data_IF_513649965187
#
_entry.id   IF_513649965187
#
_cell.length_a   1.000
_cell.length_b   1.000
_cell.length_c   1.000
_cell.angle_alpha   90.00
_cell.angle_beta   90.00
_cell.angle_gamma   90.00
#
_symmetry.space_group_name_H-M   'P 1'
#
loop_
_entity.id
_entity.type
_entity.pdbx_description
1 polymer ?
#
# COMPACT_ATOMS: atom_id res chain seq x y z
N UNK A 1 -15.49 2.37 -3.19
CA UNK A 1 -14.68 1.79 -1.78
C UNK A 1 -13.92 1.17 -1.38
N UNK A 2 -12.83 1.22 -0.77
CA UNK A 2 -11.44 0.21 -0.48
C UNK A 2 -11.17 -0.26 0.50
N UNK A 3 -10.95 -1.22 0.35
CA UNK A 3 -10.26 -2.52 1.60
C UNK A 3 -8.64 -2.86 1.09
N UNK A 4 -8.45 -2.25 2.61
CA UNK A 4 -7.30 -2.72 2.80
C UNK A 4 -6.33 -4.00 3.55
N UNK A 5 -5.79 -5.44 3.40
CA UNK A 5 -5.45 -5.97 4.32
C UNK A 5 -4.58 -6.35 4.12
N UNK A 6 -2.82 -6.42 5.26
CA UNK A 6 -2.28 -7.22 6.20
C UNK A 6 -2.12 -8.30 5.68
N UNK A 7 -1.60 -9.32 5.01
CA UNK A 7 -1.64 -10.89 5.42
C UNK A 7 -0.16 -11.17 5.26
N UNK A 8 0.07 -11.93 6.36
CA UNK A 8 0.83 -12.93 6.21
C UNK A 8 1.44 -14.30 5.11
N UNK A 9 2.50 -14.90 5.48
CA UNK A 9 2.70 -15.52 4.07
C UNK A 9 1.88 -16.90 4.66
N UNK A 10 0.83 -17.35 5.22
CA UNK A 10 0.31 -17.98 5.37
C UNK A 10 -1.22 -17.85 4.96
N UNK A 11 -1.45 -16.60 4.81
CA UNK A 11 -2.32 -16.13 4.11
C UNK A 11 -3.55 -15.00 5.08
N UNK A 12 -2.67 -15.60 6.36
CA UNK A 12 -3.69 -15.46 7.81
C UNK A 12 -3.89 -13.43 7.41
N UNK A 13 -4.39 -12.94 7.92
CA UNK A 13 -5.02 -11.20 7.95
C UNK A 13 -4.48 -10.84 9.32
N UNK A 14 -3.54 -10.23 9.36
CA UNK A 14 -3.01 -9.22 10.36
C UNK A 14 -3.80 -8.02 10.64
N UNK A 15 -3.91 -7.39 9.47
CA UNK A 15 -4.60 -5.83 9.74
C UNK A 15 -5.80 -5.57 8.77
N UNK A 16 -6.81 -5.09 8.94
CA UNK A 16 -7.91 -4.77 7.98
C UNK A 16 -8.43 -3.43 8.24
N UNK A 17 -8.43 -2.53 7.08
CA UNK A 17 -9.03 -1.10 7.19
C UNK A 17 -9.89 -1.16 6.39
N UNK A 18 -11.66 -0.61 6.22
CA UNK A 18 -12.11 -0.69 4.98
C UNK A 18 -13.00 1.32 5.25
N UNK A 19 -13.11 1.64 3.90
CA UNK A 19 -13.27 3.00 4.10
C UNK A 19 -13.58 3.27 2.42
N UNK A 20 -13.92 4.95 2.05
CA UNK A 20 -13.58 5.31 0.82
C UNK A 20 -11.77 6.08 0.77
N UNK A 21 -11.89 6.48 2.32
CA UNK A 21 -10.04 7.10 2.39
C UNK A 21 -10.20 6.58 3.46
N UNK A 22 -8.79 6.16 3.77
CA UNK A 22 -8.12 5.36 4.30
C UNK A 22 -6.80 6.02 4.88
N UNK A 23 -6.96 6.44 5.88
CA UNK A 23 -5.43 6.92 6.89
C UNK A 23 -5.35 6.49 8.23
N UNK A 24 -4.73 5.63 8.66
CA UNK A 24 -4.29 4.33 9.36
C UNK A 24 -3.11 4.17 9.77
N UNK A 25 -2.67 3.93 10.80
CA UNK A 25 -0.99 3.42 11.28
C UNK A 25 -1.11 2.15 11.75
N UNK A 26 -0.58 1.35 10.88
CA UNK A 26 0.04 -0.43 11.29
C UNK A 26 0.66 -0.43 12.34
N UNK A 27 0.42 -0.63 14.21
CA UNK A 27 1.77 -0.99 14.81
C UNK A 27 2.24 -2.41 14.81
N UNK A 28 2.76 -2.78 13.74
CA UNK A 28 3.78 -4.38 14.06
C UNK A 28 5.03 -4.00 12.99
N UNK A 29 5.75 -5.15 13.38
CA UNK A 29 6.84 -5.15 12.56
C UNK A 29 6.32 -6.04 11.56
N UNK A 30 6.94 -5.85 10.16
CA UNK A 30 6.33 -6.83 8.93
C UNK A 30 7.91 -8.07 9.40
N UNK A 31 6.96 -9.03 9.04
CA UNK A 31 7.83 -10.26 8.78
C UNK A 31 7.76 -10.47 7.17
N UNK A 32 9.04 -11.55 7.16
CA UNK A 32 9.06 -12.13 5.76
C UNK A 32 7.79 -12.85 5.15
N UNK A 33 7.77 -12.68 4.30
CA UNK A 33 6.29 -13.02 3.33
C UNK A 33 5.03 -12.26 3.92
N UNK A 34 4.95 -11.44 4.71
CA UNK A 34 3.86 -10.09 4.59
C UNK A 34 3.57 -9.50 3.36
N UNK A 35 2.53 -8.88 3.26
CA UNK A 35 1.98 -8.08 2.25
C UNK A 35 0.82 -7.62 2.36
N UNK A 36 0.32 -6.45 1.48
CA UNK A 36 -0.56 -5.59 1.40
C UNK A 36 -1.68 -6.06 0.67
N UNK A 37 -2.53 -6.69 0.45
CA UNK A 37 -4.12 -6.35 -0.75
C UNK A 37 -4.69 -5.56 -0.24
N UNK A 38 -4.94 -4.84 -1.49
CA UNK A 38 -6.24 -3.81 -1.71
C UNK A 38 -7.09 -4.12 -2.76
N UNK A 39 -8.22 -4.39 -2.25
CA UNK A 39 -9.54 -4.84 -3.28
C UNK A 39 -10.25 -2.97 -3.52
N UNK A 40 -10.24 -2.71 -4.51
CA UNK A 40 -11.24 -1.35 -4.50
C UNK A 40 -12.35 -1.54 -5.36
N UNK A 41 -13.33 -0.41 -5.53
CA UNK A 41 -14.36 -0.25 -6.33
C UNK A 41 -14.07 0.44 -7.96
N UNK A 42 -12.79 0.82 -7.79
CA UNK A 42 -11.93 1.44 -8.76
C UNK A 42 -10.82 1.09 -9.41
N UNK A 43 -11.24 1.30 -10.84
CA UNK A 43 -9.52 0.64 -11.08
C UNK A 43 -8.47 1.31 -10.60
N UNK A 44 -8.41 2.61 -10.19
CA UNK A 44 -7.76 3.60 -9.98
C UNK A 44 -7.53 3.97 -8.00
N UNK A 45 -6.36 3.42 -7.71
CA UNK A 45 -6.17 3.62 -6.02
C UNK A 45 -4.86 4.65 -6.03
N UNK A 46 -5.17 5.68 -4.78
CA UNK A 46 -4.01 6.37 -4.36
C UNK A 46 -3.32 5.80 -3.53
N UNK A 47 -2.34 5.46 -3.31
CA UNK A 47 -1.81 4.88 -2.11
C UNK A 47 -0.31 5.09 -1.91
N UNK A 48 -0.05 5.35 -0.45
CA UNK A 48 1.36 5.24 -0.18
C UNK A 48 1.26 4.47 1.51
N UNK A 49 2.25 3.15 1.28
CA UNK A 49 1.91 1.52 1.62
C UNK A 49 3.28 2.23 3.02
N UNK A 50 3.86 2.94 3.42
CA UNK A 50 4.87 3.36 4.15
C UNK A 50 5.06 5.25 4.18
N UNK A 51 5.22 5.54 4.86
CA UNK A 51 5.50 6.90 6.16
C UNK A 51 6.76 7.14 4.89
N UNK A 52 7.99 6.48 4.54
CA UNK A 52 9.15 6.44 3.44
C UNK A 52 8.82 6.82 2.45
N UNK A 53 7.62 6.20 1.68
CA UNK A 53 7.17 6.16 0.19
C UNK A 53 6.66 7.56 -0.50
N UNK A 54 6.59 7.58 -1.41
CA UNK A 54 6.24 8.95 -2.12
C UNK A 54 4.50 8.02 -2.40
N UNK A 55 3.70 9.01 -2.70
CA UNK A 55 2.79 8.71 -2.82
C UNK A 55 2.41 8.21 -4.44
N UNK A 56 2.12 7.42 -4.52
CA UNK A 56 1.50 6.82 -6.21
C UNK A 56 0.26 6.18 -6.44
N UNK A 57 -0.13 6.86 -7.80
CA UNK A 57 -1.73 6.09 -8.37
C UNK A 57 -1.32 4.68 -9.19
N UNK A 58 -2.29 3.83 -8.58
CA UNK A 58 -2.12 2.39 -9.43
C UNK A 58 -3.06 2.06 -10.57
N UNK A 59 -3.10 1.09 -11.55
CA UNK A 59 -4.27 0.67 -12.17
C UNK A 59 -4.49 -0.90 -11.49
N UNK A 60 -5.66 -1.13 -11.36
CA UNK A 60 -6.14 -2.19 -10.97
C UNK A 60 -6.85 -3.10 -11.67
N UNK A 61 -6.58 -3.58 -12.50
CA UNK A 61 -7.46 -4.17 -13.54
C UNK A 61 -8.41 -5.03 -13.45
N UNK A 62 -8.21 -5.85 -12.45
CA UNK A 62 -9.20 -6.95 -11.48
C UNK A 62 -9.54 -6.24 -10.04
N UNK A 63 -9.42 -4.82 -9.84
CA UNK A 63 -10.45 -4.53 -8.87
C UNK A 63 -8.95 -4.59 -7.46
N UNK A 64 -8.00 -5.49 -7.67
CA UNK A 64 -7.16 -6.07 -6.70
C UNK A 64 -5.89 -5.20 -7.06
N UNK A 65 -5.00 -5.47 -5.89
CA UNK A 65 -3.90 -5.10 -6.13
C UNK A 65 -3.24 -5.77 -5.18
N UNK A 66 -1.60 -6.13 -5.53
CA UNK A 66 -1.13 -6.95 -4.23
C UNK A 66 1.05 -6.55 -4.21
N UNK A 67 0.80 -5.90 -2.81
CA UNK A 67 2.25 -5.27 -2.44
C UNK A 67 2.54 -6.52 -1.65
N UNK A 68 4.00 -7.20 -2.03
CA UNK A 68 4.76 -7.46 -1.10
C UNK A 68 5.46 -6.85 -0.46
N UNK A 69 6.00 -6.73 1.08
CA UNK A 69 6.50 -6.00 1.80
C UNK A 69 8.06 -6.33 1.25
N UNK A 70 8.94 -5.75 1.00
CA UNK A 70 10.80 -5.79 0.37
C UNK A 70 11.01 -6.27 2.00
N UNK A 71 11.55 -7.19 1.66
CA UNK A 71 12.88 -8.17 3.03
C UNK A 71 14.16 -8.02 2.79
N UNK A 72 14.98 -8.35 3.64
CA UNK A 72 16.49 -8.19 3.44
C UNK A 72 16.63 -7.55 2.77
N UNK A 73 17.87 -7.94 1.24
CA UNK A 73 18.13 -7.60 0.24
C UNK A 73 17.34 -6.26 -0.80
N UNK A 74 16.46 -7.22 -0.54
CA UNK A 74 15.23 -6.14 -1.46
C UNK A 74 14.72 -4.78 -0.30
N UNK A 75 14.54 -4.57 0.29
CA UNK A 75 14.09 -3.56 0.73
C UNK A 75 15.76 -3.00 1.40
N UNK A 76 17.68 -3.38 1.56
CA UNK A 76 18.45 -2.76 1.89
C UNK A 76 19.07 -1.91 0.74
N UNK A 77 18.65 -2.57 -0.74
CA UNK A 77 19.14 -2.06 -2.33
C UNK A 77 18.26 -1.11 -2.80
N UNK A 78 16.67 -0.93 -2.65
CA UNK A 78 15.79 -0.77 -3.12
C UNK A 78 14.93 0.29 -2.62
N UNK A 79 15.02 0.43 -1.63
CA UNK A 79 14.50 1.12 -1.13
C UNK A 79 14.88 2.54 0.66
N UNK A 80 14.41 3.07 1.01
CA UNK A 80 14.91 4.25 1.99
C UNK A 80 15.15 3.23 3.40
N UNK A 81 16.98 3.77 3.55
CA UNK A 81 17.15 2.80 5.03
C UNK A 81 16.13 2.94 6.02
N UNK A 82 14.90 3.48 6.01
CA UNK A 82 13.80 3.48 7.46
C UNK A 82 12.76 2.69 6.55
N UNK A 83 12.91 2.26 5.33
CA UNK A 83 11.97 2.16 4.63
C UNK A 83 10.90 0.52 4.92
N UNK A 84 9.92 0.88 5.65
CA UNK A 84 9.30 -0.75 5.83
C UNK A 84 9.97 -1.58 7.12
N UNK A 85 10.31 -0.61 8.09
CA UNK A 85 11.60 -1.33 8.86
C UNK A 85 10.63 -0.68 10.40
N UNK A 86 11.05 -1.13 11.72
CA UNK A 86 10.55 -0.75 12.48
C UNK A 86 8.95 -1.08 12.86
N UNK A 87 8.52 -0.85 13.76
CA UNK A 87 6.94 -1.43 14.04
C UNK A 87 5.74 -0.22 14.16
N UNK A 88 6.28 0.60 13.58
CA UNK A 88 4.72 1.86 13.07
C UNK A 88 5.03 2.21 11.30
N UNK A 89 3.69 1.91 10.85
CA UNK A 89 4.14 2.11 9.30
C UNK A 89 2.60 2.85 8.82
N UNK A 90 2.60 4.17 8.83
CA UNK A 90 1.15 4.77 7.87
C UNK A 90 0.87 4.76 6.45
N UNK A 91 -0.67 3.58 6.61
CA UNK A 91 -0.83 3.40 5.16
C UNK A 91 -1.85 4.90 4.93
N UNK A 92 -1.96 5.44 4.00
CA UNK A 92 -2.83 5.94 3.21
C UNK A 92 -3.91 5.52 1.72
N UNK A 93 -4.69 5.55 1.62
CA UNK A 93 -5.25 4.94 0.49
C UNK A 93 -6.47 5.78 0.45
N UNK A 94 -6.63 6.36 -1.04
CA UNK A 94 -8.16 7.07 -1.38
C UNK A 94 -8.24 6.96 -2.88
N UNK A 95 -9.12 6.98 -3.26
CA UNK A 95 -9.92 6.96 -5.16
C UNK A 95 -9.13 8.47 -5.15
N UNK A 96 -8.18 8.69 -6.46
CA UNK A 96 -7.77 9.73 -7.20
C UNK A 96 -9.15 10.41 -7.67
N UNK A 97 -8.60 11.35 -7.64
CA UNK A 97 -9.91 12.28 -8.68
C UNK A 97 -9.51 12.40 -10.24
N UNK A 98 -10.49 12.40 -11.20
CA UNK A 98 -10.01 12.13 -13.02
C UNK A 98 -8.98 12.96 -13.41
N UNK A 99 -8.98 14.35 -12.05
CA UNK A 99 -7.71 15.41 -12.78
C UNK A 99 -6.34 14.59 -12.58
N UNK A 100 -6.18 14.06 -11.22
CA UNK A 100 -5.18 13.21 -11.06
C UNK A 100 -4.58 12.25 -11.85
N UNK A 101 -5.99 11.37 -12.37
CA UNK A 101 -5.44 10.13 -13.34
C UNK A 101 -5.07 10.58 -14.65
N UNK A 102 -6.40 11.69 -15.03
CA UNK A 102 -5.75 11.84 -16.18
C UNK A 102 -5.12 12.96 -17.09
N UNK A 103 -4.67 13.91 -15.99
CA UNK A 103 -3.80 15.27 -15.63
C UNK A 103 -2.53 14.97 -16.73
N UNK A 104 -2.49 15.52 -17.45
CA UNK A 104 -1.03 15.95 -18.36
C UNK A 104 0.12 16.02 -17.24
N UNK A 105 0.85 15.26 -17.74
CA UNK A 105 2.18 15.09 -16.77
C UNK A 105 3.27 15.60 -17.95
N UNK A 106 3.88 17.05 -17.13
CA UNK A 106 5.05 17.64 -18.10
C UNK A 106 5.83 16.50 -17.38
N UNK A 107 6.66 15.63 -18.34
CA UNK A 107 7.60 14.82 -18.28
C UNK A 107 9.07 14.80 -19.09
#
# INVERSE_FOLDING_TARGET
MIKLMLKDNSGSCKFEACGTEIDVCYNGEYEEGDGWCIEADSHFVKMKLDETMLCSIVYLPDKTFEFKIPFDRERLYCYAPDAFSGGSHRIVCSEPSDDEIYGEREI
#
